data_IF_645511764296
#
_entry.id   IF_645511764296
#
_cell.length_a   1.000
_cell.length_b   1.000
_cell.length_c   1.000
_cell.angle_alpha   90.00
_cell.angle_beta   90.00
_cell.angle_gamma   90.00
#
_symmetry.space_group_name_H-M   'P 1'
#
loop_
_entity.id
_entity.type
_entity.pdbx_description
1 polymer ?
#
# COMPACT_ATOMS: atom_id res chain seq x y z
N UNK A 1 15.62 -15.08 -5.92
CA UNK A 1 14.81 -15.76 -6.77
C UNK A 1 15.35 -15.06 -8.16
N UNK A 2 15.12 -16.02 -8.96
CA UNK A 2 15.77 -15.90 -10.34
C UNK A 2 15.49 -14.59 -11.49
N UNK A 3 16.16 -14.08 -11.51
CA UNK A 3 15.63 -13.21 -12.17
C UNK A 3 14.20 -13.36 -13.47
N UNK A 4 14.22 -14.27 -14.08
CA UNK A 4 13.58 -14.78 -14.91
C UNK A 4 12.30 -14.88 -14.04
N UNK A 5 12.02 -15.75 -13.00
CA UNK A 5 10.80 -15.71 -11.93
C UNK A 5 10.68 -14.47 -11.71
N UNK A 6 11.14 -13.64 -10.93
CA UNK A 6 11.09 -12.06 -11.00
C UNK A 6 10.44 -11.53 -11.90
N UNK A 7 10.57 -11.70 -13.06
CA UNK A 7 9.81 -11.19 -14.39
C UNK A 7 8.55 -11.92 -14.75
N UNK A 8 8.39 -12.62 -14.38
CA UNK A 8 6.86 -13.68 -14.49
C UNK A 8 6.11 -13.28 -13.63
N UNK A 9 6.53 -12.72 -12.08
CA UNK A 9 5.32 -12.35 -11.00
C UNK A 9 5.57 -10.98 -11.44
N UNK A 10 6.31 -10.39 -12.34
CA UNK A 10 5.87 -9.17 -11.81
C UNK A 10 4.79 -8.29 -13.45
N UNK A 11 4.95 -9.54 -14.47
CA UNK A 11 3.77 -9.88 -15.46
C UNK A 11 2.36 -9.70 -15.08
N UNK A 12 2.64 -11.29 -14.01
CA UNK A 12 1.20 -11.28 -13.40
C UNK A 12 0.71 -10.53 -12.20
N UNK A 13 1.34 -9.61 -12.44
CA UNK A 13 0.76 -8.04 -11.21
C UNK A 13 0.51 -7.01 -12.23
N UNK A 14 1.04 -6.98 -13.59
CA UNK A 14 0.41 -6.17 -14.77
C UNK A 14 -0.97 -6.59 -14.84
N UNK A 15 -0.87 -7.92 -15.48
CA UNK A 15 -2.24 -8.54 -15.32
C UNK A 15 -3.26 -8.28 -14.59
N UNK A 16 -2.90 -8.44 -13.19
CA UNK A 16 -3.87 -8.43 -12.44
C UNK A 16 -4.59 -7.07 -12.50
N UNK A 17 -3.44 -6.15 -12.42
CA UNK A 17 -3.50 -4.53 -12.82
C UNK A 17 -4.63 -4.34 -13.52
N UNK A 18 -4.59 -4.71 -15.06
CA UNK A 18 -5.25 -4.49 -16.29
C UNK A 18 -6.75 -5.23 -16.03
N UNK A 19 -6.61 -6.37 -15.07
CA UNK A 19 -8.31 -6.88 -15.08
C UNK A 19 -8.89 -6.42 -13.94
N UNK A 20 -8.17 -5.92 -12.65
CA UNK A 20 -8.98 -5.47 -11.36
C UNK A 20 -9.09 -3.68 -12.12
N UNK A 21 -8.49 -2.91 -12.55
CA UNK A 21 -8.39 -1.78 -12.31
C UNK A 21 -9.14 -0.69 -13.96
N UNK A 22 -8.67 -1.97 -14.84
CA UNK A 22 -8.39 -1.88 -16.50
C UNK A 22 -7.60 -1.04 -16.91
N UNK A 23 -6.56 -0.99 -16.06
CA UNK A 23 -5.12 -0.17 -16.81
C UNK A 23 -3.83 -0.55 -15.79
N UNK A 24 -2.63 -0.82 -15.86
CA UNK A 24 -1.49 -0.51 -14.93
C UNK A 24 -0.62 0.27 -15.20
N UNK A 25 -0.98 1.85 -14.65
CA UNK A 25 -0.34 2.70 -14.42
C UNK A 25 -0.32 3.45 -13.07
N UNK A 26 0.46 4.87 -12.72
CA UNK A 26 0.45 5.50 -11.50
C UNK A 26 -0.79 5.14 -10.80
N UNK A 27 -0.47 4.61 -9.51
CA UNK A 27 -1.88 4.31 -8.61
C UNK A 27 -1.28 4.83 -7.64
N UNK A 28 -2.55 5.68 -6.51
CA UNK A 28 -2.47 5.98 -5.25
C UNK A 28 -2.45 5.32 -4.39
N UNK A 29 -2.15 5.37 -3.38
CA UNK A 29 -2.00 4.22 -1.64
C UNK A 29 -2.74 3.27 -1.22
N UNK A 30 -3.71 4.40 -1.34
CA UNK A 30 -5.69 3.19 -1.46
C UNK A 30 -5.44 2.31 -2.34
N UNK A 31 -5.00 2.75 -3.59
CA UNK A 31 -5.44 1.58 -4.49
C UNK A 31 -4.19 0.57 -3.98
N UNK A 32 -3.16 0.62 -3.96
CA UNK A 32 -2.21 -0.36 -4.02
C UNK A 32 -2.28 -0.75 -2.40
N UNK A 33 -3.04 -0.59 -1.57
CA UNK A 33 -2.98 -0.99 -0.21
C UNK A 33 -4.28 -2.48 -0.58
N UNK A 34 -5.06 -1.78 -1.48
CA UNK A 34 -6.46 -2.58 -1.54
C UNK A 34 -6.03 -3.87 -2.51
N UNK A 35 -4.97 -3.18 -3.79
CA UNK A 35 -4.42 -4.22 -4.18
C UNK A 35 -3.81 -5.77 -3.57
N UNK A 36 -2.98 -5.47 -2.33
CA UNK A 36 -2.01 -6.29 -1.81
C UNK A 36 -3.15 -6.36 -0.85
N UNK A 37 -4.27 -6.03 -0.48
CA UNK A 37 -4.90 -7.08 0.74
C UNK A 37 -6.16 -7.95 -0.20
N UNK A 38 -6.60 -7.90 -1.25
CA UNK A 38 -7.26 -8.38 -2.06
C UNK A 38 -6.79 -9.33 -2.59
N UNK A 39 -5.34 -9.51 -2.99
CA UNK A 39 -5.12 -10.48 -4.16
C UNK A 39 -3.12 -10.88 -3.44
N UNK A 40 -3.03 -10.78 -2.37
CA UNK A 40 -2.01 -11.00 -1.80
C UNK A 40 -1.82 -11.59 -0.54
N UNK A 41 -0.97 -12.32 -0.25
CA UNK A 41 -0.79 -12.92 1.24
C UNK A 41 -0.18 -12.19 2.40
N UNK A 42 -0.42 -10.61 1.95
CA UNK A 42 0.36 -9.77 2.91
C UNK A 42 -1.41 -8.42 3.52
N UNK A 43 -1.30 -8.30 4.67
CA UNK A 43 -1.43 -6.80 4.93
C UNK A 43 -1.02 -5.84 4.84
N UNK A 44 -1.59 -4.86 4.47
CA UNK A 44 -1.47 -3.25 4.06
C UNK A 44 -2.17 -2.51 4.60
N UNK A 45 -1.50 -1.27 5.41
CA UNK A 45 -2.35 -0.20 5.63
C UNK A 45 -1.93 1.20 5.52
N UNK A 46 -2.33 1.99 5.68
CA UNK A 46 -1.89 3.65 5.43
C UNK A 46 -1.09 4.05 6.36
N UNK A 47 -0.17 4.44 6.68
CA UNK A 47 0.37 5.67 8.00
C UNK A 47 0.14 6.77 7.40
N UNK A 48 -0.74 7.58 7.97
CA UNK A 48 -0.18 9.85 7.40
C UNK A 48 1.11 9.80 8.70
N UNK A 49 1.58 10.93 7.64
CA UNK A 49 2.80 11.62 8.45
C UNK A 49 3.44 10.68 9.45
N UNK A 50 4.04 9.73 8.60
CA UNK A 50 4.76 8.78 9.73
C UNK A 50 6.12 9.78 10.00
N UNK A 51 6.57 9.45 11.33
CA UNK A 51 7.73 9.96 11.47
C UNK A 51 8.83 9.28 11.27
N UNK A 52 10.23 9.37 11.25
CA UNK A 52 11.38 8.76 10.76
C UNK A 52 11.45 7.31 11.81
N UNK A 53 11.12 7.85 13.00
CA UNK A 53 11.09 6.61 14.11
C UNK A 53 9.73 5.59 13.73
N UNK A 54 8.74 5.70 13.42
CA UNK A 54 7.66 5.14 12.77
C UNK A 54 7.96 4.01 11.78
N UNK A 55 8.95 4.81 11.10
CA UNK A 55 8.91 3.75 9.96
C UNK A 55 9.98 2.59 10.45
N UNK A 56 10.97 3.22 11.02
CA UNK A 56 12.13 2.49 11.80
C UNK A 56 11.72 1.14 12.33
N UNK A 57 10.71 1.53 12.97
CA UNK A 57 10.53 0.45 14.06
C UNK A 57 9.50 -0.83 13.35
N UNK A 58 9.09 -0.37 11.61
CA UNK A 58 8.22 -1.22 10.65
C UNK A 58 9.84 -1.93 10.32
N UNK A 59 10.61 -1.50 9.93
CA UNK A 59 11.96 -2.17 9.69
C UNK A 59 12.70 -2.71 10.57
N UNK A 60 12.96 -2.50 11.82
CA UNK A 60 12.98 -3.23 12.74
C UNK A 60 12.63 -4.63 13.09
N UNK A 61 11.56 -4.68 12.53
CA UNK A 61 10.70 -5.99 13.10
C UNK A 61 11.23 -6.80 11.17
N UNK A 62 11.98 -6.18 10.25
CA UNK A 62 12.06 -6.97 9.12
C UNK A 62 11.14 -6.80 8.11
N UNK A 63 10.01 -5.82 8.14
CA UNK A 63 9.32 -5.29 7.45
C UNK A 63 9.80 -4.20 6.40
N UNK A 64 9.52 -4.60 4.92
CA UNK A 64 9.36 -3.06 4.63
C UNK A 64 8.27 -2.13 4.52
N UNK A 65 8.26 -1.20 4.17
CA UNK A 65 7.52 0.53 4.23
C UNK A 65 7.88 0.73 2.83
N UNK A 66 6.42 0.68 1.95
CA UNK A 66 6.37 1.33 0.76
C UNK A 66 6.08 2.62 0.90
N UNK A 67 6.86 3.75 -0.18
CA UNK A 67 6.86 4.83 0.15
C UNK A 67 6.42 5.45 -1.34
N UNK A 68 4.89 6.01 -1.53
CA UNK A 68 4.86 6.97 -2.36
C UNK A 68 5.34 7.98 -2.43
N UNK A 69 6.15 9.00 -3.45
CA UNK A 69 6.89 10.28 -3.70
C UNK A 69 6.67 10.71 -5.07
N UNK A 70 7.18 12.17 -4.57
CA UNK A 70 7.52 13.32 -5.59
C UNK A 70 8.71 12.70 -6.31
N UNK A 71 8.65 12.19 -7.24
CA UNK A 71 10.17 11.65 -8.06
C UNK A 71 10.78 13.09 -8.56
N UNK A 72 10.64 14.43 -8.73
CA UNK A 72 11.16 15.34 -9.00
C UNK A 72 12.34 15.89 -7.77
N UNK A 73 11.41 15.60 -6.40
CA UNK A 73 12.61 15.64 -5.12
C UNK A 73 12.81 15.13 -4.79
N UNK A 74 13.02 13.46 -5.15
CA UNK A 74 14.02 12.45 -5.12
C UNK A 74 15.36 12.67 -6.26
N UNK A 75 15.71 13.01 -7.37
CA UNK A 75 16.24 13.99 -8.15
C UNK A 75 17.30 14.49 -7.93
N UNK A 76 17.13 15.10 -6.61
CA UNK A 76 18.29 16.12 -5.72
C UNK A 76 19.29 15.04 -5.13
N UNK A 77 19.19 14.01 -5.28
CA UNK A 77 19.85 13.30 -4.34
C UNK A 77 20.55 11.49 -5.60
N UNK A 78 19.71 11.76 -6.67
CA UNK A 78 19.41 10.48 -7.06
C UNK A 78 20.34 11.09 -8.44
N UNK A 79 21.30 10.89 -9.05
CA UNK A 79 22.08 11.27 -10.21
C UNK A 79 21.13 10.24 -11.57
N UNK A 80 20.44 9.00 -10.90
CA UNK A 80 20.80 8.01 -12.44
C UNK A 80 19.31 8.21 -12.61
N UNK A 81 18.28 9.46 -12.50
CA UNK A 81 17.00 9.27 -13.04
C UNK A 81 17.77 10.66 -14.08
N UNK A 82 17.28 10.10 -15.67
CA UNK A 82 17.46 10.66 -16.82
C UNK A 82 16.40 11.96 -16.62
N UNK A 83 17.01 13.14 -16.83
CA UNK A 83 16.26 14.37 -16.82
C UNK A 83 14.55 14.17 -17.96
N UNK A 84 13.69 14.65 -17.32
CA UNK A 84 13.46 15.33 -15.97
C UNK A 84 13.33 14.78 -15.26
N UNK A 85 13.01 13.39 -15.40
CA UNK A 85 12.91 12.55 -14.75
C UNK A 85 11.08 12.01 -14.09
N UNK A 86 10.62 11.04 -13.44
CA UNK A 86 9.40 10.57 -12.93
C UNK A 86 9.04 11.76 -12.58
N UNK A 87 7.89 12.22 -12.32
CA UNK A 87 6.76 12.99 -11.66
C UNK A 87 6.05 12.60 -10.39
N UNK A 88 5.71 10.90 -10.52
CA UNK A 88 5.11 10.41 -9.20
C UNK A 88 6.32 9.18 -9.34
N UNK A 89 6.65 8.86 -8.37
CA UNK A 89 7.04 7.79 -7.84
C UNK A 89 7.07 6.68 -6.77
N UNK A 90 7.30 5.42 -6.93
CA UNK A 90 7.15 4.49 -5.63
C UNK A 90 8.45 3.55 -5.28
N UNK A 91 9.14 3.65 -4.13
CA UNK A 91 10.44 2.83 -3.59
C UNK A 91 9.70 2.40 -2.56
N UNK A 92 10.34 1.49 -2.21
CA UNK A 92 10.83 0.43 -1.12
C UNK A 92 12.44 1.22 -0.23
N UNK A 93 11.48 1.48 1.11
CA UNK A 93 12.39 1.22 2.67
C UNK A 93 12.97 -0.24 2.99
N UNK A 94 14.30 -0.66 3.17
CA UNK A 94 14.61 -1.78 3.64
C UNK A 94 15.04 -2.02 4.53
N UNK A 95 15.60 -1.22 4.77
CA UNK A 95 17.33 -0.12 6.09
C UNK A 95 17.11 0.84 6.30
N UNK A 96 18.13 1.42 7.30
CA UNK A 96 18.71 2.91 7.53
C UNK A 96 19.72 2.68 8.14
N UNK A 97 20.33 3.90 8.08
CA UNK A 97 21.89 3.86 8.87
C UNK A 97 22.03 5.02 9.53
N UNK A 98 21.89 5.11 10.83
CA UNK A 98 21.97 6.85 11.64
C UNK A 98 23.27 7.29 12.01
N UNK A 99 24.26 6.81 12.06
CA UNK A 99 25.79 7.25 11.45
C UNK A 99 25.40 8.52 10.19
N UNK A 100 25.23 8.30 8.96
CA UNK A 100 24.82 9.08 7.90
C UNK A 100 23.32 9.68 7.21
N UNK A 101 22.85 9.19 8.44
CA UNK A 101 21.04 9.52 8.30
C UNK A 101 20.31 9.67 6.85
N UNK A 102 20.72 8.43 6.69
CA UNK A 102 20.02 7.65 5.37
C UNK A 102 19.09 6.27 5.74
N UNK A 103 18.01 6.45 4.50
CA UNK A 103 17.34 5.24 4.21
C UNK A 103 17.94 4.37 3.28
N UNK A 104 18.11 3.34 3.60
CA UNK A 104 18.39 1.84 2.13
C UNK A 104 17.12 1.50 1.43
N UNK A 105 17.32 1.74 0.47
CA UNK A 105 16.08 1.70 -0.24
C UNK A 105 16.03 0.19 -1.49
N UNK A 106 14.95 0.19 -1.96
CA UNK A 106 14.84 -0.30 -3.19
C UNK A 106 14.32 0.40 -4.31
N UNK A 107 15.03 0.93 -4.84
CA UNK A 107 14.70 2.21 -6.35
C UNK A 107 14.36 1.16 -7.68
N UNK A 108 13.18 1.12 -7.98
CA UNK A 108 12.76 0.48 -9.16
C UNK A 108 13.00 1.19 -10.70
N UNK A 109 13.05 2.46 -10.69
CA UNK A 109 13.23 3.51 -11.71
C UNK A 109 14.35 3.93 -11.94
N UNK A 110 15.67 2.91 -11.31
CA UNK A 110 17.22 3.23 -11.96
C UNK A 110 17.69 1.47 -12.57
N UNK A 111 18.56 1.61 -13.01
CA UNK A 111 19.48 0.33 -13.50
C UNK A 111 20.54 -0.40 -11.89
N UNK A 112 20.74 0.93 -11.44
CA UNK A 112 21.25 0.82 -9.51
C UNK A 112 21.02 0.51 -8.80
N UNK A 113 18.96 0.42 -8.63
CA UNK A 113 18.24 0.79 -7.72
C UNK A 113 18.89 0.10 -5.80
N UNK A 114 19.17 -1.18 -6.55
CA UNK A 114 19.46 -1.94 -5.57
C UNK A 114 20.02 -1.69 -4.08
N UNK A 115 19.33 -1.46 -2.47
CA UNK A 115 20.17 -0.64 -1.31
C UNK A 115 20.62 1.08 -1.89
N UNK A 116 20.24 1.88 -2.83
CA UNK A 116 20.27 3.11 -2.68
C UNK A 116 19.81 3.83 -1.60
N UNK A 117 20.50 4.68 -1.79
CA UNK A 117 20.67 5.75 -0.13
C UNK A 117 19.88 7.28 -0.79
N UNK A 118 18.93 7.21 0.66
CA UNK A 118 18.64 8.84 0.16
C UNK A 118 18.54 9.17 1.96
N UNK A 119 19.04 10.13 1.92
CA UNK A 119 18.79 11.14 2.71
C UNK A 119 17.46 11.29 3.91
N UNK A 120 17.10 11.20 5.16
CA UNK A 120 16.55 11.21 5.45
C UNK A 120 15.33 12.50 5.45
N UNK A 121 15.83 13.47 5.49
CA UNK A 121 15.00 14.59 5.16
C UNK A 121 14.64 14.77 3.86
N UNK A 122 15.43 14.24 2.49
CA UNK A 122 15.29 14.27 1.52
C UNK A 122 13.95 13.16 1.44
N UNK A 123 14.37 12.04 1.80
CA UNK A 123 12.80 11.43 1.25
C UNK A 123 11.28 11.46 1.87
N UNK A 124 11.42 12.12 3.07
CA UNK A 124 10.34 12.20 4.32
C UNK A 124 9.81 13.53 3.33
N UNK A 125 10.65 14.75 2.93
CA UNK A 125 10.06 15.86 2.28
C UNK A 125 9.57 15.08 0.62
N UNK A 126 10.12 14.53 0.29
CA UNK A 126 9.88 13.81 -1.13
C UNK A 126 8.16 12.43 -0.95
N UNK A 127 7.92 12.31 0.27
CA UNK A 127 7.09 11.85 0.36
C UNK A 127 5.72 12.32 0.02
N UNK A 128 4.61 11.45 -0.80
CA UNK A 128 3.35 12.10 -0.68
C UNK A 128 2.65 11.36 -1.78
N UNK A 129 1.16 11.04 -1.62
CA UNK A 129 0.22 10.17 -2.51
C UNK A 129 0.20 10.82 -3.92
N UNK A 130 -0.23 9.61 -4.87
CA UNK A 130 -0.81 10.54 -6.23
C UNK A 130 -1.91 11.43 -6.13
N UNK A 131 -1.52 12.30 -6.10
CA UNK A 131 -2.81 13.08 -6.69
C UNK A 131 -2.83 14.12 -8.08
N UNK A 132 -3.56 13.98 -9.41
CA UNK A 132 -4.06 14.34 -10.07
C UNK A 132 -4.25 15.80 -10.49
N UNK A 133 -4.37 16.15 -12.09
CA UNK A 133 -5.16 17.12 -12.17
C UNK A 133 -6.03 16.96 -13.04
N UNK A 134 -7.25 17.89 -13.59
CA UNK A 134 -8.42 17.57 -14.20
C UNK A 134 -8.23 16.73 -15.96
N UNK A 135 -6.76 16.43 -16.18
CA UNK A 135 -6.26 15.64 -17.50
C UNK A 135 -5.50 14.47 -17.32
N UNK A 136 -5.57 14.02 -15.79
CA UNK A 136 -4.95 12.78 -15.41
C UNK A 136 -3.33 12.73 -15.42
N UNK A 137 -3.13 14.16 -15.07
CA UNK A 137 -1.33 13.84 -14.67
C UNK A 137 -1.10 14.49 -12.97
N UNK A 138 0.08 13.80 -13.03
CA UNK A 138 0.68 13.85 -11.64
C UNK A 138 0.72 15.29 -11.27
N UNK A 139 0.80 15.74 -10.17
CA UNK A 139 0.83 17.17 -9.57
C UNK A 139 1.64 16.94 -8.27
N UNK A 140 2.16 18.25 -7.79
CA UNK A 140 2.50 18.08 -6.58
C UNK A 140 1.91 18.51 -5.26
N UNK A 141 1.60 18.43 -3.89
CA UNK A 141 0.57 18.55 -2.85
C UNK A 141 0.22 17.14 -2.79
N UNK A 142 0.23 16.05 -2.80
CA UNK A 142 -0.27 14.71 -1.85
C UNK A 142 -0.09 14.49 -0.82
N UNK A 143 -1.03 13.79 -0.28
CA UNK A 143 -0.63 13.95 1.27
C UNK A 143 0.45 13.13 1.54
N UNK A 144 1.03 13.26 3.02
CA UNK A 144 2.49 12.57 2.68
C UNK A 144 2.04 11.21 3.58
N UNK A 145 1.98 10.05 3.34
CA UNK A 145 1.73 8.75 3.71
C UNK A 145 2.64 7.71 3.22
N UNK A 146 2.60 7.00 4.00
CA UNK A 146 3.39 5.64 3.50
C UNK A 146 2.27 4.57 4.01
N UNK A 147 2.45 3.29 2.94
CA UNK A 147 2.16 1.95 3.09
C UNK A 147 3.08 0.75 3.86
N UNK A 148 2.44 0.76 5.02
CA UNK A 148 3.26 -0.60 5.92
C UNK A 148 2.41 -2.42 5.79
N UNK A 149 3.55 -2.91 5.54
CA UNK A 149 3.07 -3.80 4.70
C UNK A 149 3.71 -4.77 5.61
N UNK A 150 2.55 -6.17 6.17
CA UNK A 150 2.88 -7.29 7.10
C UNK A 150 2.47 -8.42 6.40
N UNK A 151 3.00 -9.48 6.91
CA UNK A 151 2.38 -10.75 6.64
C UNK A 151 1.33 -11.39 6.79
N UNK A 152 0.52 -11.44 5.93
CA UNK A 152 -1.03 -11.81 6.35
C UNK A 152 -1.49 -12.60 7.64
N UNK A 153 -2.27 -12.71 8.27
CA UNK A 153 -2.62 -13.41 9.33
C UNK A 153 -3.27 -14.82 8.43
N UNK A 154 -2.37 -15.71 8.33
CA UNK A 154 -2.69 -16.83 7.43
C UNK A 154 -3.64 -17.71 7.23
N UNK A 155 -4.39 -16.99 6.41
CA UNK A 155 -6.30 -18.05 6.38
C UNK A 155 -5.30 -18.96 4.93
N UNK A 156 -5.53 -20.12 5.76
CA UNK A 156 -5.32 -21.36 4.70
C UNK A 156 -5.67 -21.19 3.15
N UNK A 157 -4.77 -21.04 2.71
CA UNK A 157 -4.98 -21.01 0.60
C UNK A 157 -6.01 -22.18 0.41
N UNK A 158 -7.01 -21.51 0.06
CA UNK A 158 -8.52 -22.46 -0.10
C UNK A 158 -7.77 -23.50 -0.87
N UNK A 159 -7.48 -24.79 -0.43
CA UNK A 159 -7.23 -26.02 -1.51
C UNK A 159 -7.43 -25.93 -3.14
N UNK A 160 -6.89 -25.79 -3.58
CA UNK A 160 -7.08 -26.02 -5.33
C UNK A 160 -8.14 -27.09 -5.11
N UNK A 161 -9.10 -27.09 -6.01
CA UNK A 161 -10.10 -27.61 -6.33
C UNK A 161 -9.72 -28.11 -7.29
N UNK A 162 -9.39 -29.21 -7.03
CA UNK A 162 -9.01 -30.05 -8.40
C UNK A 162 -10.23 -30.08 -9.40
N UNK A 163 -10.96 -30.13 -10.20
CA UNK A 163 -11.87 -30.67 -11.13
C UNK A 163 -12.69 -31.81 -10.42
N UNK A 164 -13.63 -31.45 -9.29
CA UNK A 164 -14.57 -32.10 -8.62
C UNK A 164 -15.88 -31.71 -7.97
N UNK A 165 -16.81 -31.90 -8.55
CA UNK A 165 -18.07 -31.91 -8.38
C UNK A 165 -18.59 -31.49 -7.45
N UNK A 166 -19.56 -30.17 -7.32
CA UNK A 166 -20.15 -29.62 -6.41
C UNK A 166 -20.89 -30.65 -5.94
N UNK A 167 -21.03 -30.09 -4.24
CA UNK A 167 -21.77 -31.08 -3.25
C UNK A 167 -22.43 -29.46 -3.01
N UNK A 168 -24.01 -29.47 -2.98
CA UNK A 168 -24.70 -28.83 -2.35
C UNK A 168 -24.45 -27.88 -1.29
N UNK A 169 -24.89 -26.48 -1.07
CA UNK A 169 -24.73 -25.75 -0.09
C UNK A 169 -25.74 -26.26 0.89
N UNK A 170 -25.13 -25.54 2.58
CA UNK A 170 -26.13 -26.27 3.34
C UNK A 170 -27.30 -25.52 3.84
N UNK A 171 -28.33 -25.00 3.67
CA UNK A 171 -29.66 -24.18 3.92
C UNK A 171 -29.13 -23.52 4.89
N UNK A 172 -29.14 -22.03 5.00
CA UNK A 172 -29.38 -21.13 6.18
C UNK A 172 -30.78 -21.48 6.74
N UNK A 173 -30.55 -22.35 7.94
CA UNK A 173 -31.70 -22.19 8.77
C UNK A 173 -32.30 -21.15 9.45
N UNK A 174 -33.54 -19.83 9.09
CA UNK A 174 -34.08 -19.20 9.86
C UNK A 174 -34.09 -19.15 11.05
N UNK A 175 -33.67 -18.22 12.35
CA UNK A 175 -33.83 -17.92 13.94
C UNK A 175 -34.64 -16.60 14.07
N UNK A 176 -35.82 -16.96 14.15
CA UNK A 176 -36.52 -15.47 14.45
C UNK A 176 -36.18 -15.30 16.29
N UNK A 177 -36.48 -14.35 16.85
CA UNK A 177 -36.43 -14.09 18.02
C UNK A 177 -36.53 -13.50 18.61
N UNK A 178 -37.80 -12.14 18.65
CA UNK A 178 -38.16 -11.34 19.78
C UNK A 178 -38.61 -11.77 21.03
N UNK A 179 -38.11 -11.25 22.17
CA UNK A 179 -39.33 -10.94 22.66
C UNK A 179 -38.94 -9.17 23.35
N UNK A 180 -40.34 -8.14 22.87
CA UNK A 180 -41.60 -7.86 24.55
C UNK A 180 -40.59 -8.11 25.53
N UNK A 181 -41.24 -7.04 26.11
CA UNK A 181 -42.26 -6.01 26.25
C UNK A 181 -41.84 -4.23 26.95
N UNK A 182 -43.07 -3.86 27.39
CA UNK A 182 -42.62 -2.07 27.46
C UNK A 182 -42.63 -1.53 28.82
N UNK A 183 -42.51 -0.24 28.90
CA UNK A 183 -42.72 0.81 29.73
C UNK A 183 -43.06 1.90 29.32
N UNK A 184 -43.88 2.60 29.42
CA UNK A 184 -44.60 4.25 29.64
C UNK A 184 -44.66 4.98 30.90
N UNK A 185 -43.89 5.81 30.50
CA UNK A 185 -44.60 7.31 30.94
C UNK A 185 -43.68 8.52 30.61
N UNK A 186 -44.67 9.82 29.55
CA UNK A 186 -44.65 10.82 29.79
C UNK A 186 -43.91 11.61 30.98
N UNK A 187 -43.97 12.78 30.85
CA UNK A 187 -44.24 14.08 30.01
C UNK A 187 -43.60 15.43 30.59
N UNK A 188 -43.39 16.06 29.19
CA UNK A 188 -42.86 17.72 29.32
C UNK A 188 -41.83 18.33 29.94
N UNK A 189 -41.79 19.15 29.93
CA UNK A 189 -41.51 20.42 28.65
C UNK A 189 -40.71 21.09 29.59
N UNK A 190 -40.11 22.21 28.00
CA UNK A 190 -40.15 23.49 28.14
C UNK A 190 -38.66 24.23 28.47
N UNK A 191 -38.72 25.24 27.47
CA UNK A 191 -37.48 26.19 27.50
C UNK A 191 -35.61 25.72 27.79
N UNK A 192 -34.73 26.55 27.09
CA UNK A 192 -34.64 27.66 25.79
C UNK A 192 -34.44 27.71 24.71
#
# INVERSE_FOLDING_TARGET
>A
MPANEADKRILDIVALERRVLGYDKDTNAGTIMRLINEHFSFEAYLVRDPSIAVIKEQIDQGLPVVIPAWGRTLMKSNPYFTRPGPTYHTLLITGYDDTKQEFITQEPGVGRGRNFRYPYALLMSAMQDLVQDAKGRPIQGGERLAIFVVPGQGFPLAPTRGPGRCAPAPALARRLSRPSNPFWINNNSILM
#
